data_IF_465332827848
#
_entry.id   IF_465332827848
#
_cell.length_a   1.000
_cell.length_b   1.000
_cell.length_c   1.000
_cell.angle_alpha   90.00
_cell.angle_beta   90.00
_cell.angle_gamma   90.00
#
_symmetry.space_group_name_H-M   'P 1'
#
loop_
_entity.id
_entity.type
_entity.pdbx_description
1 polymer ?
#
# COMPACT_ATOMS: atom_id res chain seq x y z
N UNK A 1 -2.61 -21.59 4.04
CA UNK A 1 -2.41 -20.13 2.77
C UNK A 1 -1.54 -21.06 1.82
N UNK A 2 -2.15 -20.36 0.43
CA UNK A 2 -1.68 -20.97 -0.67
C UNK A 2 -0.49 -19.94 -0.90
N UNK A 3 0.59 -20.40 -1.30
CA UNK A 3 1.28 -19.78 -2.09
C UNK A 3 1.04 -18.92 -2.79
N UNK A 4 1.77 -17.76 -3.48
CA UNK A 4 1.51 -16.40 -4.27
C UNK A 4 2.40 -17.26 -5.45
N UNK A 5 1.64 -17.21 -6.82
CA UNK A 5 2.45 -17.41 -7.70
C UNK A 5 2.83 -16.33 -8.76
N UNK A 6 3.97 -16.04 -8.70
CA UNK A 6 5.15 -14.39 -9.26
C UNK A 6 5.01 -15.12 -10.72
N UNK A 7 4.52 -14.56 -11.68
CA UNK A 7 4.42 -14.96 -12.81
C UNK A 7 5.27 -13.92 -13.74
N UNK A 8 5.69 -14.09 -15.07
CA UNK A 8 6.44 -13.36 -15.62
C UNK A 8 5.70 -11.83 -15.26
N UNK A 9 6.22 -10.51 -15.34
CA UNK A 9 4.87 -9.56 -15.54
C UNK A 9 4.03 -9.21 -14.90
N UNK A 10 4.34 -10.08 -13.20
CA UNK A 10 2.79 -9.46 -12.80
C UNK A 10 3.48 -8.42 -12.35
N UNK A 11 2.77 -7.53 -11.27
CA UNK A 11 2.49 -6.59 -10.78
C UNK A 11 2.47 -6.96 -9.11
N UNK A 12 3.16 -6.30 -8.12
CA UNK A 12 2.78 -6.99 -6.97
C UNK A 12 2.66 -5.50 -6.08
N UNK A 13 1.95 -4.58 -5.58
CA UNK A 13 1.83 -3.63 -4.93
C UNK A 13 1.57 -3.80 -3.47
N UNK A 14 2.70 -3.82 -2.64
CA UNK A 14 3.06 -3.65 -1.31
C UNK A 14 2.71 -2.36 -0.53
N UNK A 15 1.72 -2.32 0.08
CA UNK A 15 1.30 -1.52 1.16
C UNK A 15 1.70 -1.13 2.37
N UNK A 16 1.04 -0.14 3.34
CA UNK A 16 0.60 0.15 4.25
C UNK A 16 0.00 1.35 4.31
N UNK A 17 0.24 1.83 5.57
CA UNK A 17 -0.69 3.05 5.71
C UNK A 17 -0.36 4.48 5.24
N UNK A 18 0.88 4.31 5.00
CA UNK A 18 1.76 5.81 4.57
C UNK A 18 2.42 5.41 3.80
N UNK A 19 2.72 4.52 2.83
CA UNK A 19 3.33 4.04 1.66
C UNK A 19 2.91 3.08 0.94
N UNK A 20 3.69 3.10 -0.15
CA UNK A 20 3.40 2.22 -1.22
C UNK A 20 4.77 1.51 -2.17
N UNK A 21 4.63 0.34 -2.29
CA UNK A 21 5.83 0.73 -3.42
C UNK A 21 4.99 -0.58 -4.61
N UNK A 22 5.21 0.01 -5.55
CA UNK A 22 4.49 -0.58 -6.60
C UNK A 22 6.13 -1.65 -7.37
N UNK A 23 6.21 -3.46 -7.41
CA UNK A 23 6.86 -3.89 -8.14
C UNK A 23 6.87 -4.57 -8.82
N UNK A 24 7.18 -5.04 -10.14
CA UNK A 24 6.99 -5.68 -11.15
C UNK A 24 7.84 -7.11 -10.89
N UNK A 25 7.57 -7.96 -11.77
CA UNK A 25 8.27 -9.55 -12.09
C UNK A 25 9.00 -9.28 -12.99
N UNK A 26 10.54 -9.25 -12.82
CA UNK A 26 11.32 -9.42 -14.20
C UNK A 26 11.42 -10.81 -14.31
N UNK A 27 11.61 -11.49 -13.52
CA UNK A 27 11.86 -13.47 -13.60
C UNK A 27 10.37 -14.10 -13.90
N UNK A 28 10.33 -14.98 -13.66
CA UNK A 28 9.32 -16.12 -14.07
C UNK A 28 8.82 -16.61 -12.26
N UNK A 29 7.76 -17.39 -12.35
CA UNK A 29 7.71 -18.48 -11.63
C UNK A 29 8.05 -19.45 -10.65
N UNK A 30 9.23 -19.43 -11.39
CA UNK A 30 10.23 -20.41 -10.54
C UNK A 30 11.46 -19.52 -10.25
N UNK A 31 11.87 -18.57 -10.70
CA UNK A 31 12.67 -17.87 -10.21
C UNK A 31 12.80 -16.03 -10.45
N UNK A 32 11.88 -16.01 -9.13
CA UNK A 32 11.16 -14.72 -9.27
C UNK A 32 12.51 -13.40 -8.69
N UNK A 33 12.32 -12.39 -9.97
CA UNK A 33 12.73 -11.52 -9.67
C UNK A 33 12.30 -9.95 -9.42
N UNK A 34 11.43 -9.75 -8.30
CA UNK A 34 10.73 -8.39 -7.99
C UNK A 34 11.23 -7.47 -8.06
N UNK A 35 11.37 -5.99 -9.11
CA UNK A 35 11.54 -5.17 -8.47
C UNK A 35 10.72 -3.99 -8.65
N UNK A 36 11.32 -2.76 -7.86
CA UNK A 36 10.39 -1.88 -6.98
C UNK A 36 10.29 -0.78 -8.70
N UNK A 37 9.52 -0.29 -9.16
CA UNK A 37 9.58 0.65 -10.44
C UNK A 37 8.79 2.24 -10.21
N UNK A 38 8.21 2.05 -8.80
CA UNK A 38 7.63 3.34 -8.06
C UNK A 38 7.23 3.42 -6.50
N UNK A 39 7.46 4.10 -6.03
CA UNK A 39 7.09 4.57 -4.66
C UNK A 39 6.42 5.61 -4.44
N UNK A 40 5.42 5.45 -3.42
CA UNK A 40 4.75 6.08 -3.47
C UNK A 40 4.35 6.66 -1.90
N UNK A 41 4.50 7.55 -1.34
CA UNK A 41 4.23 8.04 0.11
C UNK A 41 2.77 9.19 0.19
N UNK A 42 2.45 8.73 1.43
CA UNK A 42 1.04 9.39 2.10
C UNK A 42 2.24 11.04 1.56
N UNK A 43 0.91 11.80 1.37
CA UNK A 43 1.17 13.46 0.93
C UNK A 43 0.40 14.19 1.59
N UNK A 44 0.37 14.70 2.92
CA UNK A 44 -0.14 15.22 3.66
C UNK A 44 0.55 16.27 4.15
N UNK A 45 0.26 17.21 2.90
CA UNK A 45 0.89 19.16 3.10
C UNK A 45 0.50 19.09 4.96
N UNK A 46 -0.57 19.43 5.00
CA UNK A 46 -0.96 19.78 6.26
C UNK A 46 0.08 19.47 7.10
N UNK A 47 -0.28 18.25 7.63
CA UNK A 47 0.72 17.29 8.84
C UNK A 47 1.87 17.85 8.90
N UNK A 48 2.88 17.91 7.62
CA UNK A 48 4.16 17.97 7.06
C UNK A 48 4.20 19.62 7.79
N UNK A 49 3.43 20.51 7.14
CA UNK A 49 4.01 21.97 7.55
C UNK A 49 3.91 21.72 9.12
N UNK A 50 2.67 21.23 9.63
CA UNK A 50 2.51 21.46 11.33
C UNK A 50 3.59 21.14 11.52
N UNK A 51 4.47 19.59 11.62
CA UNK A 51 5.95 19.25 11.86
C UNK A 51 6.98 20.00 11.53
N UNK A 52 6.74 20.84 10.90
CA UNK A 52 7.84 21.73 10.63
C UNK A 52 7.70 23.16 10.87
N UNK A 53 6.57 23.60 11.07
CA UNK A 53 6.69 25.07 11.47
C UNK A 53 5.93 25.30 12.94
N UNK A 54 5.58 24.28 13.40
CA UNK A 54 5.53 24.02 14.80
C UNK A 54 5.80 23.14 15.98
N UNK A 55 7.02 23.02 15.81
CA UNK A 55 7.89 22.24 16.88
C UNK A 55 7.16 21.80 18.33
N UNK A 56 6.42 21.14 18.15
CA UNK A 56 6.47 21.03 19.64
C UNK A 56 5.42 22.22 20.64
N UNK A 57 5.48 23.40 20.14
CA UNK A 57 5.23 24.46 20.85
C UNK A 57 3.76 24.04 21.49
N UNK A 58 3.08 25.16 21.47
CA UNK A 58 1.85 25.32 21.58
C UNK A 58 0.85 24.09 21.45
N UNK A 59 1.10 23.89 20.13
CA UNK A 59 0.03 22.68 20.17
C UNK A 59 0.66 21.48 20.91
N UNK A 60 1.18 21.53 21.77
CA UNK A 60 1.70 20.46 22.97
C UNK A 60 0.22 20.14 23.59
N UNK A 61 0.00 21.56 24.39
CA UNK A 61 -1.05 21.66 25.00
C UNK A 61 -1.78 20.72 24.67
N UNK A 62 -2.44 21.45 23.19
CA UNK A 62 -3.90 20.56 22.57
C UNK A 62 -3.94 19.19 22.10
N UNK A 63 -2.82 18.83 21.88
CA UNK A 63 -2.09 17.43 21.61
C UNK A 63 -2.38 16.67 22.85
N UNK A 64 -1.71 16.89 24.10
CA UNK A 64 -2.06 16.45 25.17
C UNK A 64 -3.15 15.81 25.50
N UNK A 65 -4.10 17.10 25.27
CA UNK A 65 -5.62 16.86 25.69
C UNK A 65 -6.59 15.99 24.74
N UNK A 66 -5.75 15.77 23.28
CA UNK A 66 -6.52 15.11 22.71
C UNK A 66 -6.75 13.53 22.72
N UNK A 67 -7.84 12.74 22.85
CA UNK A 67 -8.15 11.30 23.37
C UNK A 67 -7.73 10.51 22.27
N UNK A 68 -7.25 9.50 22.64
CA UNK A 68 -6.90 7.84 21.84
C UNK A 68 -7.54 7.84 20.81
N UNK A 69 -9.36 8.01 21.35
CA UNK A 69 -10.35 7.90 20.15
C UNK A 69 -10.18 8.47 19.22
N UNK A 70 -9.53 9.87 19.35
CA UNK A 70 -9.62 11.13 18.31
C UNK A 70 -8.14 10.78 17.25
N UNK A 71 -7.25 10.24 18.07
CA UNK A 71 -5.87 10.17 17.21
C UNK A 71 -6.28 8.80 16.81
N UNK A 72 -7.22 7.86 16.70
CA UNK A 72 -7.14 6.22 16.26
C UNK A 72 -8.43 6.90 15.04
N UNK A 73 -8.95 7.83 15.31
CA UNK A 73 -10.07 7.96 13.91
C UNK A 73 -9.22 8.78 12.66
N UNK A 74 -8.39 9.64 13.48
CA UNK A 74 -7.20 10.22 12.39
C UNK A 74 -6.37 9.46 11.71
N UNK A 75 -5.97 8.54 11.93
CA UNK A 75 -5.16 7.76 11.53
C UNK A 75 -6.04 6.49 10.75
N UNK A 76 -7.15 6.26 10.95
CA UNK A 76 -7.93 5.68 10.29
C UNK A 76 -8.57 6.68 8.97
N UNK A 77 -8.12 7.52 9.25
CA UNK A 77 -8.91 8.27 8.09
C UNK A 77 -8.14 8.41 6.96
N UNK A 78 -6.77 8.58 7.72
CA UNK A 78 -5.36 8.96 6.89
C UNK A 78 -5.46 7.57 6.06
N UNK A 79 -5.38 6.17 6.95
CA UNK A 79 -5.03 5.10 6.04
C UNK A 79 -6.25 5.08 4.93
N UNK A 80 -7.22 5.35 5.31
CA UNK A 80 -8.56 5.57 4.72
C UNK A 80 -8.17 6.34 2.87
N UNK A 81 -7.65 7.49 3.18
CA UNK A 81 -7.47 8.65 2.27
C UNK A 81 -6.62 7.69 1.31
N UNK A 82 -5.08 7.48 1.96
CA UNK A 82 -4.06 7.01 1.12
C UNK A 82 -4.89 5.67 0.05
N UNK A 83 -5.66 4.81 0.66
CA UNK A 83 -6.00 3.76 0.01
C UNK A 83 -6.74 4.40 -1.22
N UNK A 84 -7.65 5.18 -0.64
CA UNK A 84 -8.53 5.90 -1.54
C UNK A 84 -7.58 6.28 -3.23
N UNK A 85 -6.57 6.78 -2.66
CA UNK A 85 -5.60 7.58 -3.79
C UNK A 85 -4.57 6.55 -4.46
N UNK A 86 -4.45 5.43 -3.63
CA UNK A 86 -4.13 4.08 -4.53
C UNK A 86 -4.93 3.61 -5.45
N UNK A 87 -6.12 3.19 -4.65
CA UNK A 87 -7.24 2.67 -5.91
C UNK A 87 -7.14 3.66 -7.05
N UNK A 88 -7.07 4.81 -7.21
CA UNK A 88 -7.17 5.94 -8.17
C UNK A 88 -5.97 5.38 -9.39
N UNK A 89 -4.95 5.17 -8.21
CA UNK A 89 -3.65 5.23 -9.09
C UNK A 89 -3.59 4.37 -9.96
N UNK A 90 -4.48 2.95 -9.26
CA UNK A 90 -4.20 1.81 -10.16
C UNK A 90 -5.32 1.55 -11.13
N UNK A 91 -6.28 2.41 -10.99
CA UNK A 91 -7.45 2.10 -11.92
C UNK A 91 -6.63 3.13 -13.21
N UNK A 92 -6.34 4.56 -13.33
CA UNK A 92 -5.52 4.86 -14.28
C UNK A 92 -4.60 3.74 -14.78
N UNK A 93 -3.53 3.04 -14.23
CA UNK A 93 -3.07 2.41 -15.02
C UNK A 93 -3.49 1.25 -15.40
N UNK A 94 -4.62 0.57 -14.58
CA UNK A 94 -5.17 -0.21 -14.94
C UNK A 94 -6.26 -0.23 -16.88
N UNK A 95 -6.44 1.01 -16.42
CA UNK A 95 -7.17 1.29 -17.85
C UNK A 95 -6.62 1.64 -19.14
N UNK A 96 -4.83 2.26 -19.11
CA UNK A 96 -4.43 2.12 -20.02
C UNK A 96 -3.43 1.01 -20.21
N UNK A 97 -4.08 -0.27 -19.65
CA UNK A 97 -3.33 -1.52 -19.91
C UNK A 97 -2.03 -1.64 -19.33
N UNK A 98 -1.39 -0.83 -18.31
CA UNK A 98 0.20 -0.67 -18.00
C UNK A 98 0.25 -2.17 -17.38
N UNK A 99 -0.88 -3.32 -16.71
CA UNK A 99 -0.57 -4.59 -16.04
C UNK A 99 -1.60 -5.41 -16.39
N UNK A 100 -1.40 -6.47 -16.42
CA UNK A 100 -2.39 -7.48 -16.94
C UNK A 100 -3.28 -8.07 -15.57
N UNK A 101 -1.80 -8.50 -14.30
CA UNK A 101 -2.58 -9.71 -13.01
C UNK A 101 -1.62 -8.27 -11.87
N UNK A 102 -2.05 -8.24 -10.74
CA UNK A 102 -1.71 -7.21 -9.70
C UNK A 102 -1.64 -8.46 -8.38
N UNK A 103 -0.78 -8.00 -7.55
CA UNK A 103 -0.96 -9.07 -6.21
C UNK A 103 -1.10 -7.95 -5.30
N UNK A 104 -2.01 -7.79 -4.46
CA UNK A 104 -2.02 -6.47 -3.16
C UNK A 104 -1.63 -7.30 -1.93
N UNK A 105 -1.06 -6.14 -1.27
CA UNK A 105 -0.18 -6.91 0.07
C UNK A 105 -0.27 -5.68 1.07
N UNK A 106 -0.73 -5.91 2.02
CA UNK A 106 -1.18 -4.95 2.47
C UNK A 106 -1.53 -5.34 4.02
N UNK A 107 -1.67 -4.32 4.97
CA UNK A 107 -2.87 -4.54 6.61
C UNK A 107 -4.22 -4.95 6.15
N UNK A 108 -4.60 -6.05 7.38
CA UNK A 108 -6.24 -6.29 6.73
C UNK A 108 -6.82 -4.83 6.53
N UNK A 109 -6.59 -4.02 7.68
CA UNK A 109 -7.31 -3.07 7.37
C UNK A 109 -7.55 -2.01 6.03
N UNK A 110 -5.93 -2.03 5.50
CA UNK A 110 -5.58 -1.36 4.18
C UNK A 110 -6.22 -2.18 3.12
N UNK A 111 -6.05 -3.59 2.94
CA UNK A 111 -6.64 -4.25 2.33
C UNK A 111 -8.03 -3.66 2.40
N UNK A 112 -9.01 -3.62 3.60
CA UNK A 112 -10.42 -3.69 3.69
C UNK A 112 -10.83 -2.29 2.84
N UNK A 113 -9.81 -1.75 3.34
CA UNK A 113 -10.20 0.08 2.35
C UNK A 113 -10.05 -0.05 1.12
N UNK A 114 -9.15 -0.80 0.70
CA UNK A 114 -8.39 -0.96 -1.16
C UNK A 114 -9.67 -1.12 -1.53
N UNK A 115 -10.78 -2.65 -0.89
CA UNK A 115 -11.42 -3.24 -1.68
C UNK A 115 -12.88 -2.80 -1.58
N UNK A 116 -12.95 -1.44 -1.27
CA UNK A 116 -14.23 -0.44 -0.88
C UNK A 116 -14.23 0.21 -2.08
N UNK A 117 -12.80 0.87 -2.35
CA UNK A 117 -11.98 1.82 -3.41
C UNK A 117 -12.14 1.45 -4.75
N UNK A 118 -11.61 -0.04 -4.79
CA UNK A 118 -11.11 -0.52 -6.10
C UNK A 118 -12.47 -0.56 -7.58
N UNK A 119 -12.11 0.11 -9.13
CA UNK A 119 -12.63 -0.26 -9.93
C UNK A 119 -12.89 -1.51 -9.80
N UNK A 120 -13.63 -1.77 -11.17
CA UNK A 120 -13.91 -3.05 -11.64
C UNK A 120 -12.93 -3.14 -12.62
N UNK A 121 -12.39 -2.81 -13.30
CA UNK A 121 -10.98 -3.19 -14.12
C UNK A 121 -10.09 -3.40 -13.23
N UNK A 122 -10.10 -2.93 -12.09
CA UNK A 122 -8.57 -3.03 -11.37
C UNK A 122 -8.86 -4.74 -10.42
N UNK A 123 -9.90 -4.67 -10.04
CA UNK A 123 -10.51 -5.86 -9.05
C UNK A 123 -10.27 -6.96 -10.13
N UNK A 124 -10.68 -7.08 -11.32
CA UNK A 124 -10.60 -8.16 -12.47
C UNK A 124 -9.40 -8.45 -12.10
N UNK A 125 -8.42 -7.53 -12.09
CA UNK A 125 -7.17 -7.97 -12.68
C UNK A 125 -6.28 -8.66 -11.25
N UNK A 126 -6.91 -8.55 -10.34
CA UNK A 126 -6.19 -8.76 -8.97
C UNK A 126 -6.23 -10.81 -8.55
N UNK A 127 -5.06 -11.12 -8.64
CA UNK A 127 -4.98 -12.23 -8.81
C UNK A 127 -4.73 -12.90 -7.25
N UNK A 128 -4.41 -12.30 -6.43
CA UNK A 128 -4.38 -12.50 -5.08
C UNK A 128 -4.68 -11.52 -4.05
N UNK A 129 -5.02 -11.54 -2.83
CA UNK A 129 -4.69 -10.59 -1.77
C UNK A 129 -3.80 -11.29 -0.46
N UNK A 130 -3.01 -10.33 0.48
CA UNK A 130 -1.81 -10.91 0.84
C UNK A 130 -2.17 -9.95 2.17
N UNK A 131 -2.26 -10.66 3.14
CA UNK A 131 -2.65 -9.25 4.28
C UNK A 131 -1.60 -9.29 5.49
N UNK A 132 -0.40 -8.74 4.61
CA UNK A 132 0.79 -8.73 5.61
C UNK A 132 1.57 -7.13 5.34
N UNK A 133 2.02 -6.61 5.90
CA UNK A 133 2.89 -5.56 6.54
C UNK A 133 4.23 -6.09 5.82
N UNK A 134 4.15 -5.71 4.42
CA UNK A 134 5.85 -6.34 4.03
C UNK A 134 6.44 -4.75 4.03
N UNK A 135 6.53 -4.01 3.50
CA UNK A 135 7.01 -2.62 3.53
C UNK A 135 8.30 -2.39 3.77
N UNK A 136 8.33 -2.95 5.09
CA UNK A 136 9.88 -2.71 5.75
C UNK A 136 10.99 -4.06 5.46
N UNK A 137 10.38 -5.10 4.80
CA UNK A 137 11.44 -6.34 4.38
C UNK A 137 11.91 -5.69 2.90
N UNK A 138 13.51 -6.61 2.96
CA UNK A 138 14.13 -5.99 1.84
C UNK A 138 13.04 -7.42 0.60
N UNK A 139 13.05 -6.73 -0.84
CA UNK A 139 12.46 -7.09 -2.09
C UNK A 139 12.62 -8.95 -1.74
N UNK A 140 14.23 -9.25 -1.53
CA UNK A 140 14.70 -10.78 -1.37
C UNK A 140 13.16 -11.57 -0.21
N UNK A 141 13.24 -10.88 1.15
CA UNK A 141 12.82 -11.39 1.99
C UNK A 141 10.87 -11.20 1.21
N UNK A 142 10.30 -10.24 0.77
CA UNK A 142 9.47 -10.63 -0.23
C UNK A 142 8.88 -11.45 -0.82
N UNK A 143 10.14 -11.70 -1.30
CA UNK A 143 9.94 -12.92 -2.65
C UNK A 143 9.82 -14.21 -1.94
N UNK A 144 10.14 -14.69 -0.66
CA UNK A 144 10.62 -15.62 -0.09
C UNK A 144 8.74 -15.52 0.70
N UNK A 145 8.42 -14.58 1.56
CA UNK A 145 7.16 -14.45 2.23
C UNK A 145 6.26 -14.64 1.13
N UNK A 146 5.93 -13.93 0.32
CA UNK A 146 5.08 -14.22 -1.11
C UNK A 146 5.14 -15.72 -1.59
N UNK A 147 6.14 -16.45 -2.12
CA UNK A 147 5.94 -18.02 -2.51
C UNK A 147 5.83 -18.94 -1.34
N UNK A 148 6.44 -18.47 -0.09
CA UNK A 148 5.89 -19.55 1.03
C UNK A 148 4.48 -19.59 1.36
N UNK A 149 3.59 -18.61 0.87
CA UNK A 149 2.33 -18.25 1.85
C UNK A 149 1.98 -18.26 2.98
#
# INVERSE_FOLDING_TARGET
>A
MSAVRLEHDIWVLVADGEKALFLRNEGDDKFPHLEVFREVHEDNPATHDQGTDRPGRLQDGAQVHRSAVQETEWHRLEKARFAKDLADRLYKMAHRNDFKKIVLVAPPVVLGELRKDLHKEVADKVTAEVPKTLTNHTVDEMEKILQAG
#
